data_IF_068249357382
#
_entry.id   IF_068249357382
#
_cell.length_a   1.000
_cell.length_b   1.000
_cell.length_c   1.000
_cell.angle_alpha   90.00
_cell.angle_beta   90.00
_cell.angle_gamma   90.00
#
_symmetry.space_group_name_H-M   'P 1'
#
loop_
_entity.id
_entity.type
_entity.pdbx_description
1 polymer ?
#
# COMPACT_ATOMS: atom_id res chain seq x y z
N UNK A 1 0.12 -2.95 18.49
CA UNK A 1 1.01 -2.32 17.20
C UNK A 1 -0.60 -1.54 16.88
N UNK A 2 0.19 0.11 16.83
CA UNK A 2 -1.02 0.95 16.98
C UNK A 2 -1.32 1.30 15.54
N UNK A 3 -0.48 1.47 14.21
CA UNK A 3 -0.35 1.57 13.32
C UNK A 3 -0.36 0.94 12.01
N UNK A 4 -0.37 0.38 10.50
CA UNK A 4 0.09 -0.21 9.59
C UNK A 4 0.13 0.66 8.15
N UNK A 5 0.90 0.80 7.58
CA UNK A 5 0.90 0.98 5.84
C UNK A 5 0.70 0.12 4.90
N UNK A 6 -0.35 -0.07 4.55
CA UNK A 6 -0.52 -1.13 2.80
C UNK A 6 0.28 -0.69 1.84
N UNK A 7 0.85 -1.56 1.29
CA UNK A 7 1.09 -1.24 0.11
C UNK A 7 0.70 -1.72 -1.06
N UNK A 8 0.83 -1.22 -2.29
CA UNK A 8 0.35 -1.78 -3.81
C UNK A 8 0.14 -3.28 -3.77
N UNK A 9 1.16 -3.86 -4.18
CA UNK A 9 0.27 -5.31 -4.17
C UNK A 9 -0.10 -5.66 -3.28
N UNK A 10 -0.37 -5.57 -1.71
CA UNK A 10 -1.76 -6.46 -1.04
C UNK A 10 -3.07 -6.17 -2.17
N UNK A 11 -3.21 -4.63 -2.13
CA UNK A 11 -4.55 -4.05 -2.79
C UNK A 11 -4.33 -4.97 -4.75
N UNK A 12 -3.33 -5.00 -4.87
CA UNK A 12 -3.56 -5.39 -6.37
C UNK A 12 -3.43 -7.05 -6.41
N UNK A 13 -3.38 -7.94 -5.13
CA UNK A 13 -3.88 -8.96 -4.96
C UNK A 13 -5.26 -9.47 -4.82
N UNK A 14 -5.61 -8.56 -3.96
CA UNK A 14 -7.24 -8.56 -3.48
C UNK A 14 -7.53 -8.68 -4.57
N UNK A 15 -7.79 -7.43 -5.23
CA UNK A 15 -8.42 -7.57 -6.46
C UNK A 15 -8.36 -8.34 -8.19
N UNK A 16 -7.41 -8.94 -7.80
CA UNK A 16 -6.87 -10.00 -9.10
C UNK A 16 -7.01 -11.45 -8.53
N UNK A 17 -7.95 -12.42 -8.57
CA UNK A 17 -8.40 -13.22 -8.44
C UNK A 17 -7.20 -14.77 -8.89
N UNK A 18 -6.04 -14.09 -10.02
CA UNK A 18 -5.68 -14.78 -10.19
C UNK A 18 -4.43 -14.50 -10.00
N UNK A 19 -4.53 -13.60 -9.13
CA UNK A 19 -2.45 -13.35 -8.43
C UNK A 19 -2.41 -14.16 -7.35
N UNK A 20 -1.28 -14.55 -7.23
CA UNK A 20 -0.45 -15.82 -6.72
C UNK A 20 -1.03 -15.69 -5.01
N UNK A 21 -0.87 -14.24 -4.55
CA UNK A 21 -1.26 -13.80 -3.14
C UNK A 21 -2.40 -13.69 -3.01
N UNK A 22 -3.54 -13.97 -3.89
CA UNK A 22 -4.76 -13.34 -3.77
C UNK A 22 -5.65 -13.86 -2.13
N UNK A 23 -5.22 -15.14 -1.73
CA UNK A 23 -6.18 -15.70 -0.75
C UNK A 23 -5.49 -15.00 0.72
N UNK A 24 -4.05 -14.71 0.27
CA UNK A 24 -3.22 -14.07 1.81
C UNK A 24 -3.99 -12.73 1.42
N UNK A 25 -4.16 -12.08 0.52
CA UNK A 25 -4.80 -10.82 0.48
C UNK A 25 -6.17 -10.44 0.88
N UNK A 26 -6.61 -11.07 0.89
CA UNK A 26 -8.09 -11.69 1.62
C UNK A 26 -8.26 -11.94 3.27
N UNK A 27 -7.24 -12.60 3.89
CA UNK A 27 -7.02 -12.60 5.41
C UNK A 27 -6.39 -11.23 5.60
N UNK A 28 -5.36 -11.15 5.10
CA UNK A 28 -4.82 -9.75 5.50
C UNK A 28 -6.13 -8.22 5.68
N UNK A 29 -7.17 -8.03 4.37
CA UNK A 29 -7.74 -7.13 4.38
C UNK A 29 -8.46 -7.31 5.41
N UNK A 30 -9.18 -8.47 5.82
CA UNK A 30 -10.08 -9.21 7.10
C UNK A 30 -9.75 -8.52 8.38
N UNK A 31 -8.05 -8.64 8.53
CA UNK A 31 -7.54 -8.68 9.50
C UNK A 31 -7.58 -6.83 9.81
N UNK A 32 -7.13 -6.45 8.85
CA UNK A 32 -7.19 -5.10 8.79
C UNK A 32 -8.37 -4.18 9.18
N UNK A 33 -9.84 -4.70 8.71
CA UNK A 33 -10.69 -4.45 8.62
C UNK A 33 -11.30 -4.58 10.61
N UNK A 34 -10.73 -5.68 11.09
CA UNK A 34 -11.16 -6.16 12.35
C UNK A 34 -10.63 -4.93 13.30
N UNK A 35 -9.32 -4.40 12.69
CA UNK A 35 -8.35 -3.57 13.41
C UNK A 35 -7.15 -3.97 14.32
N UNK A 36 -7.15 -5.18 13.99
CA UNK A 36 -5.97 -6.25 14.13
C UNK A 36 -4.55 -5.64 14.52
N UNK A 37 -4.33 -5.01 13.23
CA UNK A 37 -3.04 -3.83 12.85
C UNK A 37 -3.24 -2.75 13.55
N UNK A 38 -4.47 -1.85 13.91
CA UNK A 38 -4.81 -0.86 14.42
C UNK A 38 -4.67 0.02 13.38
N UNK A 39 -4.30 1.05 13.52
CA UNK A 39 -4.98 2.32 12.28
C UNK A 39 -3.94 2.03 10.97
N UNK A 40 -4.81 1.68 9.54
CA UNK A 40 -4.50 1.49 8.30
C UNK A 40 -4.05 2.68 7.84
N UNK A 41 -2.87 2.86 7.32
CA UNK A 41 -2.40 3.66 5.94
C UNK A 41 -2.46 3.46 4.85
N UNK A 42 -2.31 4.54 3.97
CA UNK A 42 -1.02 4.40 2.75
C UNK A 42 -1.13 5.59 1.95
N UNK A 43 -0.75 5.57 0.47
CA UNK A 43 -0.43 6.77 0.32
C UNK A 43 -1.20 7.10 -1.39
N UNK A 44 -1.28 8.14 -1.87
CA UNK A 44 -1.46 8.85 -3.15
C UNK A 44 -0.78 8.38 -4.15
N UNK A 45 0.59 8.06 -3.76
CA UNK A 45 1.59 7.22 -4.69
C UNK A 45 1.37 5.56 -4.74
N UNK A 46 0.90 5.01 -3.60
CA UNK A 46 0.74 3.76 -3.54
C UNK A 46 -0.75 3.35 -4.51
N UNK A 47 -1.53 4.52 -4.48
CA UNK A 47 -3.08 4.52 -4.92
C UNK A 47 -3.06 4.45 -6.43
N UNK A 48 -2.21 5.13 -7.00
CA UNK A 48 -1.42 5.33 -8.70
C UNK A 48 -0.92 3.89 -8.64
N UNK A 49 0.04 3.65 -8.15
CA UNK A 49 0.80 2.25 -8.45
C UNK A 49 -0.92 1.40 -8.72
N UNK A 50 -1.52 0.81 -7.26
CA UNK A 50 -2.21 -0.41 -7.56
C UNK A 50 -3.18 0.33 -8.37
N UNK A 51 -3.97 1.40 -8.73
CA UNK A 51 -5.21 1.10 -9.56
C UNK A 51 -4.38 1.24 -11.11
N UNK A 52 -3.13 1.98 -11.14
CA UNK A 52 -2.37 1.28 -13.05
C UNK A 52 -2.51 0.37 -12.96
N UNK A 53 -1.59 -0.49 -12.11
CA UNK A 53 -0.62 -1.77 -12.45
C UNK A 53 -2.32 -2.73 -12.27
N UNK A 54 -3.54 -2.74 -11.65
CA UNK A 54 -4.39 -3.23 -11.91
C UNK A 54 -5.13 -2.97 -13.53
N UNK A 55 -5.30 -2.07 -13.72
CA UNK A 55 -5.75 -1.89 -15.02
C UNK A 55 -4.73 -2.21 -16.36
N UNK A 56 -3.27 -2.21 -15.76
CA UNK A 56 -2.47 -2.85 -17.44
C UNK A 56 -2.60 -4.55 -16.85
N UNK A 57 -2.49 -4.65 -15.56
CA UNK A 57 -2.78 -6.50 -15.60
C UNK A 57 -3.69 -7.44 -15.68
N UNK A 58 -4.76 -6.21 -15.89
CA UNK A 58 -6.31 -7.37 -15.98
C UNK A 58 -7.25 -6.28 -17.44
N UNK A 59 -6.97 -5.53 -17.88
CA UNK A 59 -7.36 -4.78 -19.23
C UNK A 59 -8.59 -4.71 -18.54
N UNK A 60 -9.02 -4.36 -17.46
CA UNK A 60 -10.68 -4.24 -17.31
C UNK A 60 -10.44 -2.96 -15.98
N UNK A 61 -11.15 -1.91 -16.63
CA UNK A 61 -11.19 0.07 -15.94
C UNK A 61 -12.08 -0.73 -14.41
N UNK A 62 -13.16 -1.98 -14.84
CA UNK A 62 -14.17 -2.15 -13.69
C UNK A 62 -13.37 -2.50 -12.47
N UNK A 63 -12.53 -3.14 -12.71
CA UNK A 63 -11.55 -3.71 -11.50
C UNK A 63 -10.62 -2.99 -11.22
N UNK A 64 -9.76 -2.00 -11.67
CA UNK A 64 -9.20 -0.54 -10.92
C UNK A 64 -10.27 0.36 -10.70
N UNK A 65 -11.44 0.27 -10.63
CA UNK A 65 -12.53 1.38 -10.18
C UNK A 65 -12.33 1.18 -8.84
N UNK A 66 -13.27 -0.14 -8.84
CA UNK A 66 -13.46 -0.94 -8.00
C UNK A 66 -12.82 -1.12 -6.74
N UNK A 67 -11.12 -1.63 -7.14
CA UNK A 67 -9.55 -1.56 -6.17
C UNK A 67 -9.79 0.19 -5.45
N UNK A 68 -9.85 1.21 -6.25
CA UNK A 68 -9.78 2.63 -6.20
C UNK A 68 -10.78 3.17 -4.82
N UNK A 69 -12.26 2.57 -4.95
CA UNK A 69 -13.18 2.46 -4.09
C UNK A 69 -12.93 1.49 -3.14
N UNK A 70 -12.70 0.84 -2.87
CA UNK A 70 -11.88 -0.43 -1.85
C UNK A 70 -10.85 0.49 -0.85
N UNK A 71 -10.10 1.37 -1.55
CA UNK A 71 -9.05 2.44 -0.67
C UNK A 71 -9.64 3.45 -0.51
N UNK A 72 -10.15 4.44 -0.84
CA UNK A 72 -10.92 5.52 -1.12
C UNK A 72 -12.25 5.81 -0.06
N UNK A 73 -12.76 4.42 -0.31
CA UNK A 73 -14.33 4.54 -0.07
C UNK A 73 -15.29 4.89 -0.56
N UNK A 74 -16.53 4.93 -0.64
CA UNK A 74 -17.65 5.67 -1.76
C UNK A 74 -18.83 6.02 -0.32
N UNK A 75 -19.53 6.64 -0.52
CA UNK A 75 -20.54 7.18 0.11
C UNK A 75 -21.35 6.90 -0.62
N UNK A 76 -21.23 7.16 -1.71
CA UNK A 76 -22.87 6.60 -2.36
C UNK A 76 -22.68 5.32 -2.46
N UNK A 77 -22.09 4.45 -2.63
CA UNK A 77 -22.65 2.89 -2.32
C UNK A 77 -21.83 2.30 -0.73
N UNK A 78 -21.81 3.33 0.13
CA UNK A 78 -21.93 2.51 1.50
C UNK A 78 -20.46 1.88 1.71
N UNK A 79 -19.65 2.19 1.12
CA UNK A 79 -18.38 1.45 0.72
C UNK A 79 -17.33 2.52 2.18
N UNK A 80 -16.84 1.71 3.05
CA UNK A 80 -16.12 2.38 3.59
C UNK A 80 -14.33 2.66 3.87
N UNK A 81 -13.53 3.21 3.79
CA UNK A 81 -12.23 3.42 3.09
C UNK A 81 -11.62 2.20 4.10
N UNK A 82 -10.69 1.50 3.39
CA UNK A 82 -10.14 0.58 3.71
C UNK A 82 -9.09 1.03 4.92
N UNK A 83 -8.39 2.29 4.21
CA UNK A 83 -6.91 2.84 4.80
C UNK A 83 -7.18 4.45 4.82
N UNK A 84 -6.64 5.52 5.26
CA UNK A 84 -6.46 6.62 5.72
C UNK A 84 -5.33 6.69 4.35
N UNK A 85 -5.78 7.60 3.40
CA UNK A 85 -5.02 8.31 2.40
C UNK A 85 -3.89 9.27 3.04
N UNK A 86 -2.69 9.03 3.03
CA UNK A 86 -1.70 10.22 3.56
C UNK A 86 -1.14 10.40 1.92
N UNK A 87 -0.90 11.99 1.79
CA UNK A 87 -0.47 12.28 1.31
C UNK A 87 0.95 12.56 1.09
N UNK A 88 1.81 12.42 -0.39
CA UNK A 88 3.18 12.60 -0.29
C UNK A 88 3.38 13.76 -0.37
N UNK A 89 3.86 14.56 0.41
CA UNK A 89 3.98 16.19 0.36
C UNK A 89 5.24 16.27 0.21
N UNK A 90 5.31 17.87 -0.32
CA UNK A 90 6.82 17.76 -0.22
C UNK A 90 7.68 17.91 0.38
N UNK A 91 7.25 17.48 2.22
CA UNK A 91 8.97 16.95 2.66
C UNK A 91 9.05 15.70 2.65
N UNK A 92 7.85 14.61 2.14
CA UNK A 92 8.35 13.29 2.10
C UNK A 92 8.55 12.84 1.25
N UNK A 93 8.63 13.97 -0.48
CA UNK A 93 8.95 13.46 -1.67
C UNK A 93 10.71 14.19 -1.85
N UNK A 94 10.89 14.56 -0.80
CA UNK A 94 12.30 15.69 -0.61
C UNK A 94 13.20 14.29 0.36
N UNK A 95 12.64 13.91 0.91
CA UNK A 95 13.45 12.59 1.61
C UNK A 95 13.08 11.49 1.11
N UNK A 96 12.69 10.69 0.57
CA UNK A 96 12.61 9.49 -0.21
C UNK A 96 13.52 9.81 -1.38
N UNK A 97 13.56 11.33 -2.44
CA UNK A 97 14.51 11.80 -3.44
C UNK A 97 15.84 11.73 -2.42
N UNK A 98 16.46 12.11 -1.37
CA UNK A 98 16.89 11.87 -0.77
C UNK A 98 18.21 10.46 -0.19
N UNK A 99 17.25 9.61 -0.06
CA UNK A 99 17.48 8.25 -0.46
C UNK A 99 17.73 7.44 -1.17
N UNK A 100 16.88 7.80 -2.43
CA UNK A 100 16.93 7.17 -3.51
C UNK A 100 17.96 7.20 -4.32
N UNK A 101 18.43 8.75 -4.78
CA UNK A 101 19.83 8.91 -5.47
C UNK A 101 20.69 8.67 -5.15
N UNK A 102 20.91 7.81 -3.61
CA UNK A 102 22.28 7.08 -3.24
C UNK A 102 22.64 6.10 -4.22
N UNK A 103 21.43 5.27 -4.48
CA UNK A 103 21.74 4.21 -5.12
C UNK A 103 22.13 3.09 -4.39
N UNK A 104 21.89 3.05 -3.18
CA UNK A 104 21.94 1.84 -1.94
C UNK A 104 20.86 0.83 -2.03
N UNK A 105 19.64 1.52 -2.62
CA UNK A 105 18.47 0.05 -2.75
C UNK A 105 18.09 -0.09 -4.11
N UNK A 106 19.04 -0.62 -4.39
CA UNK A 106 18.71 -0.99 -6.34
C UNK A 106 17.13 -1.48 -6.46
N UNK A 107 16.60 -2.49 -5.77
CA UNK A 107 15.48 -3.27 -5.51
C UNK A 107 14.54 -2.13 -5.32
N UNK A 108 14.68 -1.30 -4.61
CA UNK A 108 13.34 -0.27 -4.20
C UNK A 108 12.97 0.81 -5.32
N UNK A 109 11.62 0.77 -5.29
CA UNK A 109 11.14 2.21 -6.51
C UNK A 109 11.30 3.30 -5.78
N UNK A 110 10.92 4.46 -6.41
CA UNK A 110 10.58 5.70 -6.06
C UNK A 110 9.45 5.83 -5.21
N UNK A 111 8.34 4.90 -5.39
CA UNK A 111 7.16 4.84 -4.39
C UNK A 111 7.58 4.06 -3.24
N UNK A 112 8.49 3.08 -3.27
CA UNK A 112 9.01 2.21 -2.35
C UNK A 112 9.75 3.18 -1.19
N UNK A 113 10.73 4.27 -1.65
CA UNK A 113 11.39 4.90 -0.61
C UNK A 113 10.09 6.66 -0.02
N UNK A 114 9.21 6.15 -0.96
CA UNK A 114 7.90 7.74 -0.41
C UNK A 114 7.69 6.23 0.95
N UNK A 115 7.14 5.40 0.51
CA UNK A 115 6.78 4.42 1.82
C UNK A 115 7.41 4.46 3.06
N UNK A 116 9.10 4.28 2.90
CA UNK A 116 9.98 4.26 4.19
C UNK A 116 9.72 5.77 4.72
N UNK A 117 10.03 6.58 3.87
CA UNK A 117 9.90 8.01 4.50
C UNK A 117 8.64 8.09 5.28
N UNK A 118 7.37 7.91 4.76
CA UNK A 118 6.16 7.98 5.34
C UNK A 118 6.24 7.13 6.81
N UNK A 119 6.72 5.85 6.68
CA UNK A 119 6.59 4.84 8.12
C UNK A 119 7.76 5.95 8.73
N UNK A 120 8.68 6.27 8.58
CA UNK A 120 9.45 6.85 9.94
C UNK A 120 8.69 8.45 10.22
N UNK A 121 8.35 9.15 9.49
CA UNK A 121 7.87 10.51 9.59
C UNK A 121 6.40 10.26 10.37
N UNK A 122 5.73 9.63 9.94
CA UNK A 122 4.54 9.54 11.07
C UNK A 122 4.29 8.10 11.64
N UNK A 123 5.58 7.74 12.17
CA UNK A 123 6.05 6.95 13.42
C UNK A 123 4.60 5.50 12.88
N UNK A 124 4.91 5.20 11.46
CA UNK A 124 3.72 3.98 11.89
C UNK A 124 4.69 2.70 11.86
N UNK A 125 3.84 1.77 12.86
CA UNK A 125 4.54 0.41 13.49
C UNK A 125 4.74 -0.34 12.05
N UNK A 126 4.53 -0.98 11.26
CA UNK A 126 4.64 -1.88 10.44
C UNK A 126 4.29 -1.60 8.65
N UNK A 127 4.29 -2.22 8.12
CA UNK A 127 4.44 -2.30 6.92
C UNK A 127 3.44 -3.65 6.04
N UNK A 128 2.63 -3.65 5.56
CA UNK A 128 1.83 -5.12 5.06
C UNK A 128 2.22 -4.69 3.72
N UNK A 129 3.37 -6.17 3.17
CA UNK A 129 3.69 -5.88 1.84
C UNK A 129 4.20 -7.60 1.60
N UNK A 130 3.85 -7.91 0.51
CA UNK A 130 4.68 -9.32 -0.39
C UNK A 130 5.98 -9.27 -0.78
N UNK A 131 6.26 -7.92 -0.81
CA UNK A 131 7.76 -7.70 -1.29
C UNK A 131 8.88 -7.90 -0.31
N UNK A 132 9.71 -9.03 -0.42
CA UNK A 132 10.92 -9.55 0.25
C UNK A 132 11.88 -8.36 0.55
N UNK A 133 11.81 -7.11 -0.72
CA UNK A 133 12.88 -6.21 -0.48
C UNK A 133 12.99 -5.10 0.40
N UNK A 134 12.08 -4.70 1.24
CA UNK A 134 11.51 -4.61 2.60
C UNK A 134 11.83 -4.94 3.54
N UNK A 135 12.28 -6.66 3.94
CA UNK A 135 13.07 -7.14 4.86
C UNK A 135 14.48 -6.36 5.30
N UNK A 136 14.54 -6.12 6.51
CA UNK A 136 15.79 -5.72 7.69
C UNK A 136 15.79 -3.97 7.43
N UNK A 137 14.86 -3.22 6.73
CA UNK A 137 14.41 -1.55 6.44
C UNK A 137 13.49 -1.53 7.42
N UNK A 138 12.15 -2.36 7.44
CA UNK A 138 10.91 -2.21 8.49
C UNK A 138 10.50 -3.50 8.94
N UNK A 139 9.33 -3.57 9.91
CA UNK A 139 9.01 -4.48 10.12
C UNK A 139 7.77 -4.70 8.91
N UNK A 140 8.20 -6.11 8.41
CA UNK A 140 7.24 -6.41 7.22
C UNK A 140 5.82 -7.45 7.94
N UNK A 141 4.51 -7.32 7.07
CA UNK A 141 3.78 -8.76 7.51
C UNK A 141 3.11 -8.82 6.09
N UNK A 142 3.23 -10.35 5.96
CA UNK A 142 2.71 -10.60 5.06
C UNK A 142 1.64 -11.91 5.31
N UNK A 143 1.45 -11.73 6.31
CA UNK A 143 0.30 -13.16 6.88
C UNK A 143 -0.15 -12.69 7.72
#
# INVERSE_FOLDING_TARGET
>A
MNSVFIDSNVFIAFANKRDRDHTRSIELVDKVRKAEFGTPYTSDYVFDEAVTTALIRTGRTDIAIKMGKLILGSKEEAIPSLARLMRVDERIFSEAWATFKTGRFEDLSFTDHTILAQLKELKIDALISFDTDFDGLTTRIES
#
